data_IF_912157973605
#
_entry.id   IF_912157973605
#
_cell.length_a   1.000
_cell.length_b   1.000
_cell.length_c   1.000
_cell.angle_alpha   90.00
_cell.angle_beta   90.00
_cell.angle_gamma   90.00
#
_symmetry.space_group_name_H-M   'P 1'
#
loop_
_entity.id
_entity.type
_entity.pdbx_description
1 polymer ?
#
# COMPACT_ATOMS: atom_id res chain seq x y z
N UNK A 1 22.29 -63.06 -51.23
CA UNK A 1 21.56 -62.52 -50.01
C UNK A 1 22.18 -61.45 -48.90
N UNK A 2 21.88 -60.19 -49.45
CA UNK A 2 22.26 -59.19 -49.00
C UNK A 2 21.73 -58.83 -47.27
N UNK A 3 22.50 -59.12 -46.74
CA UNK A 3 22.66 -58.15 -45.22
C UNK A 3 22.47 -56.78 -45.12
N UNK A 4 20.65 -56.38 -44.94
CA UNK A 4 21.03 -55.10 -44.00
C UNK A 4 21.75 -55.32 -42.46
N UNK A 5 22.83 -54.19 -43.05
CA UNK A 5 23.11 -53.42 -41.87
C UNK A 5 22.02 -52.23 -41.68
N UNK A 6 21.65 -52.49 -40.59
CA UNK A 6 20.50 -51.26 -40.01
C UNK A 6 22.13 -50.33 -39.62
N UNK A 7 22.28 -48.96 -39.93
CA UNK A 7 22.35 -47.96 -39.20
C UNK A 7 22.46 -47.67 -37.68
N UNK A 8 23.38 -47.59 -36.78
CA UNK A 8 23.47 -47.08 -35.35
C UNK A 8 23.15 -45.85 -35.24
N UNK A 9 23.74 -44.73 -35.73
CA UNK A 9 23.61 -43.56 -35.82
C UNK A 9 22.22 -42.97 -35.78
N UNK A 10 21.68 -43.18 -36.74
CA UNK A 10 20.41 -42.71 -37.69
C UNK A 10 19.21 -43.37 -35.85
N UNK A 11 19.27 -44.35 -34.99
CA UNK A 11 18.60 -44.47 -34.08
C UNK A 11 18.81 -43.79 -33.05
N UNK A 12 20.01 -43.25 -32.67
CA UNK A 12 20.08 -42.49 -31.18
C UNK A 12 19.72 -40.86 -31.75
N UNK A 13 19.99 -40.86 -32.80
CA UNK A 13 19.60 -39.58 -32.97
C UNK A 13 17.71 -38.99 -33.54
N UNK A 14 16.58 -40.38 -33.31
CA UNK A 14 16.04 -40.66 -33.44
C UNK A 14 15.35 -41.02 -32.04
N UNK A 15 16.03 -41.22 -30.55
CA UNK A 15 15.60 -41.51 -29.51
C UNK A 15 16.06 -40.03 -29.07
N UNK A 16 16.74 -39.34 -29.20
CA UNK A 16 17.31 -38.07 -28.31
C UNK A 16 16.02 -37.46 -28.79
N UNK A 17 15.44 -36.85 -30.54
CA UNK A 17 14.42 -36.24 -30.69
C UNK A 17 12.95 -36.73 -30.37
N UNK A 18 12.84 -38.08 -29.94
CA UNK A 18 11.63 -38.62 -29.35
C UNK A 18 12.03 -38.24 -27.30
N UNK A 19 13.32 -38.25 -27.13
CA UNK A 19 13.49 -38.16 -25.58
C UNK A 19 12.89 -36.14 -25.08
N UNK A 20 13.47 -35.84 -26.05
CA UNK A 20 13.32 -34.38 -26.13
C UNK A 20 11.65 -33.86 -26.78
N UNK A 21 11.12 -34.51 -27.02
CA UNK A 21 9.24 -33.97 -27.45
C UNK A 21 8.61 -34.80 -26.32
N UNK A 22 9.50 -35.44 -25.63
CA UNK A 22 8.61 -36.08 -24.26
C UNK A 22 8.96 -35.47 -23.48
N UNK A 23 9.94 -34.73 -23.11
CA UNK A 23 10.30 -33.88 -22.09
C UNK A 23 9.69 -32.58 -22.46
N UNK A 24 9.19 -31.94 -23.07
CA UNK A 24 8.98 -30.68 -23.41
C UNK A 24 7.58 -31.39 -23.21
N UNK A 25 6.66 -31.97 -23.87
CA UNK A 25 5.56 -32.53 -23.43
C UNK A 25 4.86 -32.51 -22.07
N UNK A 26 6.30 -33.52 -21.02
CA UNK A 26 6.11 -33.26 -19.78
C UNK A 26 5.91 -32.35 -19.04
N UNK A 27 7.12 -31.26 -19.52
CA UNK A 27 7.18 -29.62 -18.93
C UNK A 27 5.77 -28.81 -19.22
N UNK A 28 5.02 -28.99 -20.51
CA UNK A 28 4.40 -28.45 -20.45
C UNK A 28 2.79 -28.96 -19.95
N UNK A 29 2.92 -30.22 -19.58
CA UNK A 29 1.90 -31.02 -18.97
C UNK A 29 2.36 -30.47 -17.04
N UNK A 30 3.39 -29.84 -16.40
CA UNK A 30 3.49 -29.94 -15.33
C UNK A 30 3.15 -28.38 -15.37
N UNK A 31 3.50 -27.52 -16.22
CA UNK A 31 2.77 -26.03 -16.39
C UNK A 31 1.42 -25.79 -16.35
N UNK A 32 0.87 -27.22 -17.40
CA UNK A 32 -0.34 -26.72 -17.13
C UNK A 32 -1.27 -27.11 -15.41
N UNK A 33 -0.53 -28.01 -15.11
CA UNK A 33 -1.02 -28.41 -13.54
C UNK A 33 -0.82 -27.65 -12.36
N UNK A 34 0.19 -26.51 -12.98
CA UNK A 34 1.06 -25.52 -11.83
C UNK A 34 0.21 -24.13 -11.84
N UNK A 35 -0.12 -24.14 -13.04
CA UNK A 35 -1.53 -23.15 -13.81
C UNK A 35 -2.92 -23.66 -13.14
N UNK A 36 -3.57 -24.67 -13.02
CA UNK A 36 -4.57 -25.45 -12.66
C UNK A 36 -4.39 -25.03 -11.51
N UNK A 37 -3.25 -25.61 -10.28
CA UNK A 37 -2.77 -25.14 -9.08
C UNK A 37 -3.40 -23.57 -8.83
N UNK A 38 -2.67 -22.43 -9.52
CA UNK A 38 -2.81 -21.16 -9.33
C UNK A 38 -4.37 -20.72 -9.74
N UNK A 39 -4.88 -21.47 -10.29
CA UNK A 39 -6.16 -20.91 -11.06
C UNK A 39 -7.08 -21.99 -9.80
N UNK A 40 -6.87 -23.24 -9.29
CA UNK A 40 -7.44 -23.66 -8.32
C UNK A 40 -7.64 -22.75 -6.67
N UNK A 41 -6.69 -22.13 -6.44
CA UNK A 41 -6.19 -21.11 -5.08
C UNK A 41 -6.89 -20.30 -5.69
N UNK A 42 -6.91 -19.31 -6.82
CA UNK A 42 -7.26 -18.21 -7.47
C UNK A 42 -9.18 -18.59 -6.85
N UNK A 43 -9.72 -19.52 -7.82
CA UNK A 43 -10.74 -19.57 -6.94
C UNK A 43 -11.40 -20.00 -5.83
N UNK A 44 -10.60 -20.86 -5.02
CA UNK A 44 -10.70 -20.87 -3.32
C UNK A 44 -10.93 -19.67 -2.69
N UNK A 45 -9.84 -18.34 -3.42
CA UNK A 45 -9.79 -17.39 -2.80
C UNK A 45 -11.27 -16.29 -2.82
N UNK A 46 -11.52 -15.99 -3.87
CA UNK A 46 -12.60 -16.06 -4.99
C UNK A 46 -14.09 -16.85 -3.93
N UNK A 47 -14.38 -17.64 -3.72
CA UNK A 47 -15.37 -18.56 -3.24
C UNK A 47 -15.42 -17.73 -1.53
N UNK A 48 -14.30 -18.04 -1.09
CA UNK A 48 -14.07 -17.72 0.82
C UNK A 48 -14.02 -15.95 0.91
N UNK A 49 -13.76 -15.02 -0.71
CA UNK A 49 -14.28 -13.78 -0.42
C UNK A 49 -16.29 -13.45 -0.80
N UNK A 50 -16.56 -14.55 -1.40
CA UNK A 50 -17.75 -14.41 -1.89
C UNK A 50 -18.78 -14.99 -0.59
N UNK A 51 -18.49 -16.01 -0.37
CA UNK A 51 -18.63 -16.78 1.07
C UNK A 51 -18.97 -15.29 2.43
N UNK A 52 -17.72 -14.49 2.64
CA UNK A 52 -17.53 -13.42 3.27
C UNK A 52 -18.44 -12.48 3.17
N UNK A 53 -18.38 -12.10 1.72
CA UNK A 53 -19.83 -10.81 1.50
C UNK A 53 -21.16 -11.52 1.82
N UNK A 54 -21.30 -13.09 1.20
CA UNK A 54 -22.77 -13.60 1.96
C UNK A 54 -22.78 -13.11 3.53
N UNK A 55 -21.68 -13.29 4.38
CA UNK A 55 -21.66 -13.19 5.72
C UNK A 55 -22.21 -11.76 6.03
N UNK A 56 -21.56 -10.92 4.95
CA UNK A 56 -22.09 -9.78 5.35
C UNK A 56 -23.51 -9.36 5.62
N UNK A 57 -23.77 -9.70 3.77
CA UNK A 57 -25.27 -8.86 3.34
C UNK A 57 -26.08 -9.96 4.96
N UNK A 58 -25.75 -10.67 5.50
CA UNK A 58 -27.15 -11.84 6.26
C UNK A 58 -26.84 -10.10 7.65
N UNK A 59 -25.25 -9.85 8.11
CA UNK A 59 -25.41 -9.00 9.13
C UNK A 59 -26.04 -7.81 9.12
N UNK A 60 -26.08 -7.14 8.05
CA UNK A 60 -26.78 -5.99 7.05
C UNK A 60 -28.38 -6.23 7.25
N UNK A 61 -28.53 -7.00 6.85
CA UNK A 61 -30.42 -7.52 7.10
C UNK A 61 -30.29 -7.99 8.44
N UNK A 62 -29.56 -8.43 9.24
CA UNK A 62 -29.86 -8.16 10.79
C UNK A 62 -30.20 -6.63 11.13
N UNK A 63 -29.10 -5.66 10.88
CA UNK A 63 -28.63 -4.93 11.39
C UNK A 63 -30.36 -4.08 10.57
N UNK A 64 -30.77 -3.88 9.47
CA UNK A 64 -31.81 -3.46 9.25
C UNK A 64 -33.08 -4.00 9.82
N UNK A 65 -33.06 -4.92 10.52
CA UNK A 65 -34.28 -5.71 11.35
C UNK A 65 -33.85 -4.96 12.90
N UNK A 66 -32.96 -4.80 12.98
CA UNK A 66 -32.81 -4.40 14.45
C UNK A 66 -32.82 -2.33 14.20
N UNK A 67 -32.73 -1.93 13.42
CA UNK A 67 -33.64 -0.60 12.95
C UNK A 67 -34.69 -0.67 12.76
N UNK A 68 -35.15 -1.61 12.03
CA UNK A 68 -36.76 -1.13 12.10
C UNK A 68 -37.31 -1.55 13.83
N UNK A 69 -37.44 -2.52 14.29
CA UNK A 69 -37.34 -2.49 15.48
C UNK A 69 -37.40 -1.83 16.69
N UNK A 70 -36.46 -0.87 16.61
CA UNK A 70 -36.09 0.51 17.49
C UNK A 70 -36.49 1.54 17.18
N UNK A 71 -37.03 1.77 15.95
CA UNK A 71 -38.32 2.87 15.02
C UNK A 71 -39.70 2.47 15.41
N UNK A 72 -40.18 1.33 15.41
CA UNK A 72 -41.50 0.85 15.96
C UNK A 72 -41.68 1.15 17.60
N UNK A 73 -40.46 1.10 18.18
CA UNK A 73 -40.40 1.12 19.78
C UNK A 73 -40.46 2.51 20.25
N UNK A 74 -39.97 3.49 19.14
CA UNK A 74 -40.29 4.81 19.26
C UNK A 74 -41.32 5.79 19.03
N UNK A 75 -42.06 4.89 17.99
CA UNK A 75 -43.32 5.60 17.89
C UNK A 75 -44.65 4.86 18.31
N UNK A 76 -43.98 4.01 18.93
CA UNK A 76 -45.18 3.35 20.29
C UNK A 76 -44.95 3.93 21.42
N UNK A 77 -44.09 4.72 22.20
CA UNK A 77 -43.59 5.77 23.41
C UNK A 77 -44.14 6.80 22.83
N UNK A 78 -44.56 7.17 22.00
CA UNK A 78 -44.82 8.90 21.22
C UNK A 78 -46.41 8.93 21.48
N UNK A 79 -47.23 8.06 22.13
CA UNK A 79 -48.88 8.76 22.14
C UNK A 79 -49.07 9.27 23.48
N UNK A 80 -48.68 10.44 23.97
CA UNK A 80 -48.84 11.39 24.95
C UNK A 80 -48.49 12.96 25.30
N UNK A 81 -49.05 13.41 24.56
CA UNK A 81 -49.22 14.82 24.86
C UNK A 81 -48.50 15.89 24.90
N UNK A 82 -48.32 16.67 23.37
CA UNK A 82 -47.64 17.81 23.50
C UNK A 82 -48.29 19.01 24.68
N UNK A 83 -47.90 19.66 25.08
CA UNK A 83 -48.38 20.66 26.34
C UNK A 83 -46.85 21.40 26.97
N UNK A 84 -46.32 22.41 25.81
CA UNK A 84 -45.63 23.34 26.89
C UNK A 84 -44.96 23.10 27.97
N UNK A 85 -43.32 23.54 27.98
CA UNK A 85 -42.87 24.30 28.85
C UNK A 85 -41.26 25.25 28.47
N UNK A 86 -41.10 25.88 29.02
CA UNK A 86 -39.95 27.44 28.56
C UNK A 86 -39.30 27.73 29.53
N UNK A 87 -37.95 27.49 29.75
CA UNK A 87 -36.65 27.41 30.31
C UNK A 87 -35.62 27.35 29.94
N UNK A 88 -34.48 28.65 29.85
CA UNK A 88 -33.86 29.57 30.41
C UNK A 88 -32.93 28.30 31.41
N UNK A 89 -31.24 28.55 30.49
CA UNK A 89 -30.41 27.84 31.55
C UNK A 89 -30.25 29.24 32.73
N UNK A 90 -30.19 28.12 33.87
CA UNK A 90 -29.38 28.62 35.20
C UNK A 90 -28.52 27.28 35.43
N UNK A 91 -27.57 27.77 35.60
CA UNK A 91 -25.75 27.00 36.31
C UNK A 91 -26.93 27.35 37.59
N UNK A 92 -26.54 26.67 38.46
CA UNK A 92 -27.22 25.84 39.66
C UNK A 92 -26.14 24.69 40.25
N UNK A 93 -24.79 25.18 40.52
CA UNK A 93 -23.91 24.37 41.45
C UNK A 93 -24.83 23.02 42.27
N UNK A 94 -25.21 22.20 41.87
CA UNK A 94 -25.20 21.03 42.71
C UNK A 94 -24.44 19.95 42.91
N UNK A 95 -23.43 19.37 43.54
CA UNK A 95 -21.95 18.34 43.62
C UNK A 95 -23.21 17.16 43.60
N UNK A 96 -23.93 16.51 42.50
CA UNK A 96 -23.76 15.00 41.86
C UNK A 96 -23.04 14.61 40.64
N UNK A 97 -22.36 13.77 41.19
CA UNK A 97 -21.55 12.91 40.08
C UNK A 97 -23.02 12.71 38.88
N UNK A 98 -21.99 13.29 37.91
CA UNK A 98 -23.40 12.83 36.71
C UNK A 98 -22.81 11.11 36.12
N UNK A 99 -23.71 10.49 36.63
CA UNK A 99 -23.43 9.28 35.95
C UNK A 99 -23.54 9.31 34.73
N UNK A 100 -23.05 8.96 33.40
CA UNK A 100 -23.38 8.52 31.71
C UNK A 100 -24.10 8.01 32.22
N UNK A 101 -25.68 8.40 31.54
CA UNK A 101 -26.48 7.58 31.04
C UNK A 101 -26.29 6.48 30.06
N UNK A 102 -26.24 5.16 30.23
CA UNK A 102 -26.18 4.11 30.00
C UNK A 102 -27.16 3.51 29.18
N UNK A 103 -26.69 3.84 27.27
CA UNK A 103 -27.72 4.21 26.22
C UNK A 103 -26.39 4.11 25.43
N UNK A 104 -25.31 3.61 24.96
CA UNK A 104 -24.08 3.59 24.27
C UNK A 104 -24.57 2.23 24.04
N UNK A 105 -25.17 1.18 22.71
CA UNK A 105 -24.53 -0.07 22.58
C UNK A 105 -22.80 -0.45 22.92
N UNK A 106 -23.02 -1.28 24.00
CA UNK A 106 -21.71 -1.70 23.54
C UNK A 106 -21.14 -2.80 22.67
N UNK A 107 -20.60 -1.83 21.52
CA UNK A 107 -19.64 -2.47 20.99
C UNK A 107 -18.71 -3.34 21.27
N UNK A 108 -18.55 -4.56 20.87
CA UNK A 108 -17.33 -5.46 21.74
C UNK A 108 -15.90 -4.69 20.96
N UNK A 109 -15.72 -4.31 21.86
CA UNK A 109 -14.07 -3.52 22.20
C UNK A 109 -13.30 -4.97 20.87
N UNK A 110 -12.78 -4.20 20.05
CA UNK A 110 -11.68 -5.05 19.17
C UNK A 110 -10.46 -5.26 19.62
N UNK A 111 -10.36 -6.65 19.96
CA UNK A 111 -9.23 -6.77 21.14
C UNK A 111 -8.04 -7.84 20.03
N UNK A 112 -7.01 -7.23 19.70
CA UNK A 112 -5.84 -7.87 18.96
C UNK A 112 -5.37 -9.28 19.56
N UNK A 113 -4.75 -10.65 18.96
CA UNK A 113 -4.75 -11.65 19.74
C UNK A 113 -3.44 -11.66 19.65
N UNK A 114 -2.77 -12.54 20.31
CA UNK A 114 -1.43 -11.87 21.39
C UNK A 114 -0.58 -12.20 19.65
N UNK A 115 -1.07 -13.44 18.88
CA UNK A 115 -0.21 -13.51 17.61
C UNK A 115 -0.49 -12.17 17.11
N UNK A 116 -1.37 -11.59 16.76
CA UNK A 116 -1.65 -10.36 15.52
C UNK A 116 -0.30 -9.71 16.26
N UNK A 117 -0.29 -9.38 17.74
CA UNK A 117 0.79 -8.20 18.30
C UNK A 117 2.38 -8.60 17.71
N UNK A 118 2.58 -10.04 17.58
CA UNK A 118 3.43 -10.40 17.26
C UNK A 118 3.92 -10.68 15.88
N UNK A 119 2.93 -10.96 15.37
CA UNK A 119 3.00 -10.41 13.59
C UNK A 119 3.01 -8.91 13.04
N UNK A 120 2.06 -7.98 14.01
CA UNK A 120 2.38 -6.87 13.76
C UNK A 120 3.65 -6.21 13.78
N UNK A 121 4.71 -6.75 14.35
CA UNK A 121 6.13 -6.27 14.84
C UNK A 121 7.31 -6.56 13.73
N UNK A 122 6.42 -7.65 12.54
CA UNK A 122 7.42 -8.21 11.68
C UNK A 122 6.75 -7.37 10.09
N UNK A 123 7.67 -7.42 9.15
CA UNK A 123 7.28 -6.93 7.92
C UNK A 123 6.77 -7.99 7.08
N UNK A 124 6.84 -9.24 7.28
CA UNK A 124 5.48 -10.27 7.42
C UNK A 124 4.62 -10.44 7.33
N UNK A 125 3.71 -9.32 8.30
CA UNK A 125 2.53 -8.67 8.31
C UNK A 125 1.55 -8.98 7.32
N UNK A 126 0.85 -9.72 7.23
CA UNK A 126 -0.31 -9.80 5.95
C UNK A 126 -1.37 -8.73 6.43
N UNK A 127 -1.14 -7.61 5.64
CA UNK A 127 -1.83 -6.51 5.80
C UNK A 127 -3.64 -5.99 4.99
N UNK A 128 -3.74 -7.70 3.80
CA UNK A 128 -4.83 -7.65 3.09
C UNK A 128 -6.38 -8.43 4.01
N UNK A 129 -5.71 -8.80 5.38
CA UNK A 129 -6.75 -9.89 6.11
C UNK A 129 -7.41 -8.84 6.97
N UNK A 130 -7.31 -7.67 6.98
CA UNK A 130 -8.23 -6.97 8.25
C UNK A 130 -8.83 -5.84 7.61
N UNK A 131 -10.05 -5.91 7.94
CA UNK A 131 -10.89 -4.45 7.94
C UNK A 131 -10.18 -2.95 8.61
N UNK A 132 -10.84 -2.05 7.97
CA UNK A 132 -10.06 -0.51 8.02
C UNK A 132 -10.46 -0.40 9.91
N UNK A 133 -11.86 -0.66 10.62
CA UNK A 133 -11.58 -0.83 11.87
C UNK A 133 -10.54 -1.54 12.68
N UNK A 134 -9.91 -2.62 12.36
CA UNK A 134 -9.08 -3.70 12.97
C UNK A 134 -7.72 -2.83 12.96
N UNK A 135 -7.39 -2.28 11.64
CA UNK A 135 -6.55 -1.66 11.33
C UNK A 135 -6.23 -0.33 12.63
N UNK A 136 -7.14 0.52 12.57
CA UNK A 136 -7.44 1.17 13.20
C UNK A 136 -6.62 1.41 15.12
N UNK A 137 -7.07 -0.29 15.21
CA UNK A 137 -6.82 -0.78 16.40
C UNK A 137 -5.74 -1.40 16.29
N UNK A 138 -5.15 -1.90 15.33
CA UNK A 138 -3.30 -1.95 15.00
C UNK A 138 -2.27 -0.32 15.31
N UNK A 139 -2.98 0.62 14.72
CA UNK A 139 -2.57 2.00 14.75
C UNK A 139 -2.63 2.16 16.33
N UNK A 140 -3.26 2.45 16.84
CA UNK A 140 -3.85 2.79 18.43
C UNK A 140 -2.76 1.83 19.31
N UNK A 141 -2.36 0.73 19.11
CA UNK A 141 -1.71 -0.17 19.88
C UNK A 141 -0.21 -0.05 19.43
N UNK A 142 0.32 0.11 18.44
CA UNK A 142 1.37 0.80 18.15
C UNK A 142 1.78 2.38 18.55
N UNK A 143 0.65 3.05 18.97
CA UNK A 143 0.97 4.45 19.91
C UNK A 143 1.44 4.04 21.19
N UNK A 144 0.80 2.83 21.50
CA UNK A 144 0.78 2.51 23.18
C UNK A 144 1.86 1.76 22.77
N UNK A 145 2.18 0.52 22.79
CA UNK A 145 3.58 -0.31 22.69
C UNK A 145 4.79 0.51 22.37
N UNK A 146 4.78 1.06 21.48
CA UNK A 146 6.04 2.04 21.83
C UNK A 146 6.13 3.75 22.77
N UNK A 147 5.01 3.34 23.44
CA UNK A 147 5.37 4.59 24.54
C UNK A 147 4.82 5.91 24.39
N UNK A 148 4.59 6.19 23.38
CA UNK A 148 3.88 7.43 22.50
C UNK A 148 2.78 8.13 23.81
N UNK A 149 1.85 7.27 24.04
CA UNK A 149 0.82 7.66 24.20
C UNK A 149 1.57 8.62 25.98
N UNK A 150 2.27 7.66 26.49
CA UNK A 150 3.06 8.26 27.61
C UNK A 150 4.18 9.01 27.35
N UNK A 151 4.91 8.82 26.35
CA UNK A 151 5.77 10.57 25.95
C UNK A 151 4.88 11.68 25.91
N UNK A 152 3.98 11.78 25.03
CA UNK A 152 3.29 13.32 24.64
C UNK A 152 2.45 13.25 25.41
N UNK A 153 2.01 13.04 26.72
CA UNK A 153 0.86 12.89 27.47
C UNK A 153 -0.79 12.70 27.11
N UNK A 154 -0.78 11.71 25.57
CA UNK A 154 -2.03 11.50 25.06
C UNK A 154 -3.52 11.10 25.49
N UNK A 155 -4.08 11.81 24.85
CA UNK A 155 -5.95 11.86 26.07
C UNK A 155 -6.34 10.01 25.11
N UNK A 156 -5.85 9.03 25.28
CA UNK A 156 -6.52 8.07 24.55
C UNK A 156 -7.91 7.81 23.57
N UNK A 157 -8.66 9.03 23.93
CA UNK A 157 -9.70 8.83 23.69
C UNK A 157 -9.51 9.70 22.48
N UNK A 158 -9.16 10.94 22.19
CA UNK A 158 -8.22 11.95 21.30
C UNK A 158 -7.62 11.00 20.54
N UNK A 159 -6.69 9.83 20.77
CA UNK A 159 -6.15 9.32 19.58
C UNK A 159 -6.44 8.95 18.84
N UNK A 160 -7.72 7.77 19.11
CA UNK A 160 -8.79 6.83 19.05
C UNK A 160 -9.74 8.07 17.70
N UNK A 161 -10.53 8.97 18.12
CA UNK A 161 -10.59 9.72 17.47
C UNK A 161 -9.80 11.07 16.25
N UNK A 162 -8.83 11.19 16.55
CA UNK A 162 -7.41 11.84 15.45
C UNK A 162 -7.38 10.13 14.51
N UNK A 163 -7.39 8.85 14.64
CA UNK A 163 -7.14 8.07 14.08
C UNK A 163 -8.45 7.39 13.11
N UNK A 164 -9.72 7.95 13.23
CA UNK A 164 -10.94 7.83 12.98
C UNK A 164 -11.26 9.30 11.90
N UNK A 165 -10.50 10.20 12.12
CA UNK A 165 -10.66 11.70 11.72
C UNK A 165 -9.59 11.37 10.42
N UNK A 166 -8.61 10.87 10.54
CA UNK A 166 -7.72 10.41 9.45
C UNK A 166 -7.68 9.55 8.53
N UNK A 167 -8.42 8.31 9.07
CA UNK A 167 -8.71 7.66 7.87
C UNK A 167 -10.00 8.21 6.70
N UNK A 168 -11.03 9.14 7.41
CA UNK A 168 -11.97 9.27 6.21
C UNK A 168 -11.41 10.30 5.20
N UNK A 169 -9.61 10.84 5.56
CA UNK A 169 -9.36 11.85 4.24
C UNK A 169 -8.55 11.25 3.37
N UNK A 170 -9.57 9.87 3.43
CA UNK A 170 -8.48 8.66 2.36
C UNK A 170 -9.58 8.41 1.52
N UNK A 171 -9.54 8.67 0.01
CA UNK A 171 -10.50 8.01 -0.82
C UNK A 171 -9.67 6.97 -1.80
N UNK A 172 -8.32 6.15 -1.71
CA UNK A 172 -8.01 5.28 -2.29
C UNK A 172 -7.41 4.20 -1.28
N UNK A 173 -7.74 2.96 -1.81
CA UNK A 173 -7.57 1.45 -1.27
C UNK A 173 -6.19 1.31 -0.75
N UNK A 174 -4.81 2.07 -1.34
CA UNK A 174 -3.66 2.03 -1.53
C UNK A 174 -3.24 2.66 -0.18
N UNK A 175 -3.44 3.99 0.45
CA UNK A 175 -2.88 4.40 1.83
C UNK A 175 -3.30 4.26 3.00
N UNK A 176 -3.84 2.91 3.31
CA UNK A 176 -3.64 2.76 4.94
C UNK A 176 -2.84 1.87 5.43
N UNK A 177 -1.97 0.77 4.55
CA UNK A 177 -1.32 -0.24 4.76
C UNK A 177 0.35 -0.36 4.74
N UNK A 178 0.73 1.16 4.24
CA UNK A 178 2.08 1.62 3.84
C UNK A 178 2.39 2.19 5.30
N UNK A 179 1.46 2.14 6.67
CA UNK A 179 1.74 2.57 7.71
C UNK A 179 2.62 1.92 8.68
N UNK A 180 2.25 0.72 8.63
CA UNK A 180 2.87 -0.19 9.27
C UNK A 180 4.44 -0.53 9.57
N UNK A 181 4.85 -0.63 8.39
CA UNK A 181 6.24 -0.70 8.09
C UNK A 181 7.05 -0.37 8.72
N UNK A 182 6.64 1.10 9.02
CA UNK A 182 7.52 2.23 9.77
C UNK A 182 8.50 1.83 11.51
N UNK A 183 7.68 1.47 11.98
CA UNK A 183 7.62 0.88 13.54
C UNK A 183 8.96 -0.56 13.63
N UNK A 184 8.88 -1.31 12.22
CA UNK A 184 10.02 -2.46 11.89
C UNK A 184 11.54 -1.77 11.66
N UNK A 185 11.51 -0.62 10.99
CA UNK A 185 12.81 -0.06 10.17
C UNK A 185 13.64 0.63 11.60
N UNK A 186 12.91 0.70 12.67
CA UNK A 186 14.13 1.76 13.36
C UNK A 186 14.40 0.83 14.88
N UNK A 187 15.67 0.43 15.33
CA UNK A 187 15.84 -0.02 16.42
C UNK A 187 15.63 1.04 17.26
N UNK A 188 14.46 0.82 18.18
CA UNK A 188 14.07 1.61 19.86
C UNK A 188 15.23 2.24 20.27
N UNK A 189 16.65 1.28 20.11
CA UNK A 189 17.62 1.99 21.57
C UNK A 189 18.09 3.15 20.27
N UNK A 190 18.37 3.39 18.93
CA UNK A 190 19.31 4.48 18.46
C UNK A 190 18.63 6.16 18.11
N UNK A 191 16.77 5.83 18.58
CA UNK A 191 16.59 6.81 18.20
C UNK A 191 15.43 7.38 19.78
N UNK A 192 15.00 8.89 20.21
CA UNK A 192 13.92 9.21 21.28
C UNK A 192 12.92 8.74 20.81
N UNK A 193 11.81 8.78 21.91
CA UNK A 193 10.57 8.49 21.77
C UNK A 193 10.16 9.34 21.15
N UNK A 194 10.34 10.69 21.28
CA UNK A 194 10.08 11.92 20.39
C UNK A 194 10.07 11.56 18.57
N UNK A 195 11.90 11.32 18.54
CA UNK A 195 11.70 11.05 17.30
C UNK A 195 10.93 9.88 16.46
N UNK A 196 10.57 8.69 17.33
CA UNK A 196 9.78 7.67 16.82
C UNK A 196 8.21 8.05 16.55
N UNK A 197 8.37 9.31 18.17
CA UNK A 197 6.56 10.00 17.47
C UNK A 197 6.19 11.15 16.19
N UNK A 198 7.11 11.38 15.75
CA UNK A 198 7.19 12.60 14.99
C UNK A 198 7.42 11.31 13.92
N UNK A 199 8.23 9.95 13.40
CA UNK A 199 8.08 9.07 12.48
C UNK A 199 6.81 8.55 11.85
N UNK A 200 6.16 7.91 13.61
CA UNK A 200 4.84 7.20 13.17
C UNK A 200 3.62 8.24 12.93
N UNK A 201 3.58 9.63 13.76
CA UNK A 201 2.30 10.48 12.94
C UNK A 201 2.99 10.72 11.57
N UNK A 202 4.09 11.34 11.16
CA UNK A 202 4.78 11.53 9.80
C UNK A 202 4.21 10.26 8.91
N UNK A 203 4.35 9.41 9.21
CA UNK A 203 3.69 7.81 8.42
C UNK A 203 2.43 7.64 8.24
N UNK A 204 1.24 8.17 9.49
CA UNK A 204 0.42 8.35 9.65
C UNK A 204 -0.73 9.60 8.68
N UNK A 205 0.40 10.10 8.46
CA UNK A 205 -0.02 11.58 7.80
C UNK A 205 0.10 11.91 5.92
N UNK A 206 1.21 11.20 5.85
CA UNK A 206 2.35 11.52 4.69
C UNK A 206 1.61 11.39 3.16
N UNK A 207 -0.08 10.81 3.42
CA UNK A 207 -0.61 10.49 2.30
C UNK A 207 -2.18 11.08 1.79
N UNK A 208 -2.32 12.07 3.20
CA UNK A 208 -3.70 12.36 3.39
C UNK A 208 -4.64 13.43 2.12
N UNK A 209 -5.30 13.04 2.06
CA UNK A 209 -6.31 13.20 1.30
C UNK A 209 -5.91 13.47 -0.35
N UNK A 210 -5.20 12.77 -0.78
CA UNK A 210 -4.55 12.28 -1.75
C UNK A 210 -5.31 11.85 -2.97
N UNK A 211 -5.12 12.78 -4.54
CA UNK A 211 -6.32 12.76 -5.08
C UNK A 211 -6.10 11.28 -6.40
N UNK A 212 -5.14 10.69 -6.07
CA UNK A 212 -4.98 9.85 -7.36
C UNK A 212 -4.07 10.19 -8.44
N UNK A 213 -4.00 11.23 -8.36
CA UNK A 213 -3.08 11.90 -9.68
C UNK A 213 -1.91 12.67 -8.93
N UNK A 214 -0.56 12.10 -9.05
CA UNK A 214 0.65 12.28 -8.89
C UNK A 214 0.98 14.38 -9.22
N UNK A 215 2.10 14.61 -8.79
CA UNK A 215 2.51 15.89 -8.87
C UNK A 215 2.65 16.43 -10.11
N UNK A 216 3.30 15.43 -11.10
CA UNK A 216 3.08 15.53 -12.70
C UNK A 216 1.89 16.28 -13.20
N UNK A 217 1.02 15.31 -13.07
CA UNK A 217 0.04 15.91 -13.53
C UNK A 217 -0.91 16.92 -13.01
N UNK A 218 -0.66 17.12 -11.47
CA UNK A 218 -1.09 18.23 -11.02
C UNK A 218 -0.78 19.91 -11.82
N UNK A 219 0.53 19.90 -12.03
CA UNK A 219 1.56 20.80 -12.46
C UNK A 219 0.67 21.17 -13.92
N UNK A 220 0.41 19.83 -14.35
CA UNK A 220 0.53 20.00 -16.25
C UNK A 220 -1.37 20.50 -16.26
N UNK A 221 -1.78 19.77 -15.43
CA UNK A 221 -2.96 19.87 -15.44
C UNK A 221 -3.66 21.81 -14.80
N UNK A 222 -2.38 22.00 -14.35
CA UNK A 222 -2.50 23.61 -13.73
C UNK A 222 -3.79 23.51 -12.67
N UNK A 223 -3.85 22.26 -11.85
CA UNK A 223 -5.15 22.29 -10.74
C UNK A 223 -4.60 23.21 -9.41
N UNK A 224 -5.97 23.40 -8.98
CA UNK A 224 -5.63 23.85 -7.61
C UNK A 224 -4.56 23.56 -7.08
N UNK A 225 -4.60 22.63 -6.65
CA UNK A 225 -3.21 22.52 -5.71
C UNK A 225 -1.82 22.84 -6.33
N UNK A 226 -1.90 22.34 -7.30
CA UNK A 226 -0.37 23.29 -8.26
C UNK A 226 -0.50 24.88 -7.84
N UNK A 227 -1.64 25.42 -8.43
CA UNK A 227 -1.63 26.69 -8.13
C UNK A 227 -1.81 27.39 -6.65
N UNK A 228 -2.12 26.48 -5.89
CA UNK A 228 -1.80 26.90 -4.48
C UNK A 228 -0.16 26.98 -3.85
N UNK A 229 0.24 25.87 -4.52
CA UNK A 229 1.66 25.42 -4.00
C UNK A 229 2.83 26.15 -4.37
N UNK A 230 2.53 26.79 -6.02
CA UNK A 230 3.38 27.44 -6.73
C UNK A 230 4.39 26.14 -7.49
N UNK A 231 3.46 25.34 -7.95
CA UNK A 231 4.19 23.73 -8.40
C UNK A 231 5.09 23.28 -7.71
N UNK A 232 5.92 23.63 -6.20
CA UNK A 232 6.31 22.69 -5.46
C UNK A 232 5.64 22.11 -4.60
N UNK A 233 6.44 20.80 -4.95
CA UNK A 233 5.47 19.75 -4.06
C UNK A 233 4.54 19.56 -3.49
N UNK A 234 3.21 20.44 -4.75
CA UNK A 234 2.28 20.40 -4.00
C UNK A 234 1.42 19.75 -3.35
N UNK A 235 1.72 18.11 -3.82
CA UNK A 235 0.87 17.12 -2.97
C UNK A 235 1.16 16.95 -1.64
N UNK A 236 2.44 16.54 -1.57
CA UNK A 236 2.84 16.55 0.28
C UNK A 236 2.83 17.83 0.81
N UNK A 237 2.68 19.14 0.56
CA UNK A 237 2.37 20.07 0.98
C UNK A 237 0.92 20.42 0.99
N UNK A 238 -0.03 19.74 0.50
CA UNK A 238 -1.27 19.53 0.55
C UNK A 238 -1.62 18.31 1.98
N UNK A 239 -0.77 17.26 1.79
CA UNK A 239 -0.98 16.30 2.94
C UNK A 239 -0.43 16.52 4.34
N UNK A 240 0.46 17.15 4.41
CA UNK A 240 0.80 18.05 5.52
C UNK A 240 0.10 19.34 6.05
N UNK A 241 -0.96 19.87 5.55
CA UNK A 241 -1.72 21.19 5.76
C UNK A 241 -2.83 20.64 6.13
N UNK A 242 -3.54 19.47 5.53
CA UNK A 242 -4.81 17.95 5.94
C UNK A 242 -4.29 17.65 7.27
N UNK A 243 -2.87 17.22 7.59
CA UNK A 243 -2.49 16.63 8.69
C UNK A 243 -3.00 17.47 9.72
N UNK A 244 -2.27 18.53 9.75
CA UNK A 244 -2.69 19.98 10.88
C UNK A 244 -3.53 20.61 10.92
N UNK A 245 -4.27 20.83 9.97
CA UNK A 245 -6.25 20.93 10.08
C UNK A 245 -6.83 20.23 10.68
N UNK A 246 -6.18 19.09 10.76
CA UNK A 246 -7.09 17.69 11.36
C UNK A 246 -6.58 18.13 12.91
N UNK A 247 -5.05 18.23 13.68
CA UNK A 247 -4.94 18.43 14.39
C UNK A 247 -4.96 19.60 15.20
N UNK A 248 -5.38 20.58 14.67
CA UNK A 248 -6.18 21.77 14.85
C UNK A 248 -7.49 21.85 15.74
N UNK A 249 -7.70 20.38 15.47
CA UNK A 249 -9.49 20.39 16.30
C UNK A 249 -8.75 19.31 17.78
N UNK A 250 -9.71 20.34 18.67
CA UNK A 250 -9.22 19.98 20.14
C UNK A 250 -9.54 18.63 20.14
N UNK A 251 -10.87 17.72 19.51
CA UNK A 251 -11.27 16.59 19.99
C UNK A 251 -10.08 15.57 19.13
N UNK A 252 -8.76 15.94 18.19
CA UNK A 252 -8.24 15.34 17.11
C UNK A 252 -6.99 15.23 17.47
N UNK A 253 -6.67 16.72 18.36
CA UNK A 253 -5.09 17.37 18.71
C UNK A 253 -4.19 16.09 20.20
N UNK A 254 -3.89 14.99 19.57
CA UNK A 254 -3.28 14.22 20.59
C UNK A 254 -2.09 15.10 20.97
N UNK A 255 -1.26 15.84 20.57
CA UNK A 255 -0.37 16.67 21.24
C UNK A 255 -0.99 17.71 21.65
N UNK A 256 -2.19 17.98 22.22
CA UNK A 256 -2.51 18.71 22.99
C UNK A 256 -1.63 19.58 24.60
N UNK A 257 -1.56 18.24 24.90
CA UNK A 257 -0.61 18.84 26.17
C UNK A 257 0.83 18.48 26.37
N UNK A 258 1.30 18.46 24.80
CA UNK A 258 2.90 18.91 24.67
C UNK A 258 3.18 20.38 24.69
N UNK A 259 4.24 20.54 25.55
CA UNK A 259 4.27 22.10 25.71
C UNK A 259 4.84 22.69 24.25
N UNK A 260 4.68 23.90 24.01
CA UNK A 260 4.74 24.53 22.82
C UNK A 260 5.58 24.79 22.23
N UNK A 261 6.89 24.73 22.76
CA UNK A 261 8.45 24.99 21.81
C UNK A 261 8.74 23.26 21.27
N UNK A 262 7.86 22.19 22.44
CA UNK A 262 8.41 21.16 22.08
C UNK A 262 7.41 20.62 20.82
N UNK A 263 5.84 20.80 20.91
CA UNK A 263 5.24 20.93 19.93
C UNK A 263 5.18 22.03 18.38
N UNK A 264 6.38 22.81 18.52
CA UNK A 264 6.99 23.74 17.10
C UNK A 264 8.24 23.05 17.01
N UNK A 265 8.58 22.15 17.57
CA UNK A 265 10.16 21.24 17.08
C UNK A 265 9.28 19.91 15.99
N UNK A 266 8.38 19.09 16.89
CA UNK A 266 7.39 17.86 16.33
C UNK A 266 6.96 18.73 14.98
N UNK A 267 6.15 19.22 15.11
CA UNK A 267 5.32 19.88 13.78
C UNK A 267 6.20 19.88 12.44
N UNK A 268 7.65 20.86 12.80
CA UNK A 268 8.59 21.38 12.36
C UNK A 268 9.11 20.16 11.74
N UNK A 269 9.44 18.89 12.33
CA UNK A 269 10.05 17.51 11.90
C UNK A 269 9.33 16.84 10.73
N UNK A 270 7.70 16.63 11.26
CA UNK A 270 6.84 16.03 10.53
C UNK A 270 6.57 16.52 8.86
N UNK A 271 6.54 17.71 8.82
CA UNK A 271 6.53 18.84 7.66
C UNK A 271 7.89 18.30 7.04
N UNK A 272 8.95 18.64 7.94
CA UNK A 272 10.02 18.31 7.04
C UNK A 272 10.12 16.59 6.27
N UNK A 273 9.55 15.86 7.72
CA UNK A 273 9.52 13.79 7.05
C UNK A 273 7.82 14.01 5.94
N UNK A 274 7.07 14.33 5.90
CA UNK A 274 6.05 14.49 4.84
C UNK A 274 6.49 15.01 3.40
N UNK A 275 7.34 16.01 3.10
CA UNK A 275 7.70 16.70 2.20
C UNK A 275 9.14 16.04 1.60
N UNK A 276 9.64 15.13 2.52
CA UNK A 276 10.19 13.94 2.30
C UNK A 276 10.04 13.02 1.31
N UNK A 277 8.82 12.86 1.29
CA UNK A 277 8.40 11.65 0.65
C UNK A 277 8.14 11.57 -1.06
N UNK A 278 8.11 12.85 -1.67
CA UNK A 278 8.35 13.56 -2.77
C UNK A 278 9.51 12.62 -3.53
N UNK A 279 9.34 11.74 -4.57
CA UNK A 279 9.71 11.06 -5.01
C UNK A 279 10.47 11.85 -6.31
N UNK A 280 10.35 13.19 -6.85
CA UNK A 280 11.56 13.75 -7.21
C UNK A 280 13.05 14.32 -6.68
N UNK A 281 12.38 14.45 -5.25
CA UNK A 281 13.53 14.38 -4.43
C UNK A 281 14.41 13.50 -3.62
N UNK A 282 14.16 11.84 -4.44
CA UNK A 282 15.39 11.15 -3.84
C UNK A 282 16.15 11.22 -3.84
N UNK A 283 16.89 11.27 -4.99
CA UNK A 283 18.22 11.58 -5.28
C UNK A 283 18.85 12.14 -4.48
N UNK A 284 18.74 13.73 -4.25
CA UNK A 284 19.11 14.35 -3.56
C UNK A 284 19.27 13.83 -2.07
N UNK A 285 18.09 13.77 -1.22
CA UNK A 285 17.82 13.02 0.18
C UNK A 285 19.30 11.40 0.09
N UNK A 286 18.86 10.72 -0.83
CA UNK A 286 19.57 9.64 -0.66
C UNK A 286 20.89 10.09 -0.62
N UNK A 287 21.91 10.89 -1.68
CA UNK A 287 23.11 10.82 -1.91
C UNK A 287 23.51 11.93 -0.29
N UNK A 288 22.81 13.01 -0.15
CA UNK A 288 22.87 13.47 1.21
C UNK A 288 23.43 12.78 2.18
N UNK A 289 22.06 11.46 2.38
CA UNK A 289 22.61 10.11 3.25
C UNK A 289 23.95 9.32 3.13
N UNK A 290 24.12 8.93 1.75
CA UNK A 290 25.34 8.61 1.60
C UNK A 290 26.41 9.02 2.01
N UNK A 291 26.79 10.62 1.81
CA UNK A 291 28.01 11.27 2.40
C UNK A 291 27.92 10.83 3.95
N UNK A 292 26.88 10.63 4.50
CA UNK A 292 26.72 11.17 6.31
C UNK A 292 27.11 9.52 6.76
N UNK A 293 26.75 8.64 5.80
CA UNK A 293 26.14 6.97 6.41
C UNK A 293 27.58 6.30 7.09
N UNK A 294 28.70 6.64 6.27
CA UNK A 294 30.45 5.56 6.53
C UNK A 294 30.56 6.89 7.64
N UNK A 295 29.96 7.78 8.71
CA UNK A 295 30.82 8.43 9.83
C UNK A 295 29.15 9.20 10.40
N UNK A 296 28.40 8.30 10.34
CA UNK A 296 27.31 8.72 11.15
C UNK A 296 27.10 8.65 12.44
N UNK A 297 26.78 9.88 12.90
CA UNK A 297 26.60 10.41 14.54
C UNK A 297 25.50 10.18 15.00
N UNK A 298 25.03 9.85 15.48
CA UNK A 298 23.36 9.66 16.58
C UNK A 298 23.07 10.76 17.70
N UNK A 299 24.27 11.66 17.82
CA UNK A 299 24.02 13.11 18.05
C UNK A 299 24.10 13.92 17.82
N UNK A 300 24.37 13.78 16.07
CA UNK A 300 24.35 15.13 15.52
C UNK A 300 22.99 14.85 14.69
N UNK A 301 21.70 16.16 14.89
CA UNK A 301 20.89 16.61 14.34
C UNK A 301 20.39 16.25 13.32
N UNK A 302 21.33 16.84 12.40
CA UNK A 302 20.94 16.97 10.43
C UNK A 302 21.54 15.21 10.38
N UNK A 303 22.36 14.51 11.09
CA UNK A 303 22.22 12.95 10.67
C UNK A 303 21.34 12.07 11.11
N UNK A 304 20.35 12.52 11.99
CA UNK A 304 19.34 11.89 12.83
C UNK A 304 18.09 12.35 11.54
N UNK A 305 18.09 13.96 11.60
CA UNK A 305 16.92 14.48 10.53
C UNK A 305 17.12 13.30 9.16
N UNK A 306 18.66 14.05 8.36
CA UNK A 306 18.60 12.47 7.30
C UNK A 306 18.18 11.85 7.19
N UNK A 307 18.37 10.79 7.87
CA UNK A 307 18.03 9.60 7.87
C UNK A 307 16.77 9.30 8.50
N UNK A 308 15.45 9.89 10.00
CA UNK A 308 14.38 10.09 9.82
C UNK A 308 13.48 10.06 7.83
N UNK A 309 14.44 11.17 6.78
CA UNK A 309 14.07 11.52 5.90
C UNK A 309 14.05 10.29 4.96
N UNK A 310 14.89 8.96 5.02
CA UNK A 310 15.39 8.29 4.06
C UNK A 310 14.36 7.06 5.03
N UNK A 311 13.95 6.50 6.32
CA UNK A 311 13.10 5.51 6.94
C UNK A 311 11.66 6.30 6.70
N UNK A 312 11.42 7.17 6.37
CA UNK A 312 9.97 7.15 5.95
C UNK A 312 9.79 7.09 4.51
N UNK A 313 11.01 7.41 4.03
CA UNK A 313 10.66 6.97 2.55
C UNK A 313 10.75 5.54 2.63
N UNK A 314 11.72 4.60 3.11
CA UNK A 314 11.86 3.13 2.86
C UNK A 314 10.62 2.68 3.65
N UNK A 315 9.70 2.90 4.25
CA UNK A 315 8.35 3.08 4.75
C UNK A 315 6.95 3.13 3.67
N UNK A 316 7.67 3.94 2.92
CA UNK A 316 6.09 4.46 1.86
C UNK A 316 6.76 3.87 0.71
N UNK A 317 7.40 3.26 0.16
CA UNK A 317 7.87 2.02 -0.99
C UNK A 317 8.35 0.78 -0.59
N UNK A 318 7.44 0.35 0.38
CA UNK A 318 8.01 -1.25 0.96
C UNK A 318 7.26 -1.56 0.73
N UNK A 319 6.73 -2.16 -0.36
CA UNK A 319 5.32 -2.67 -0.71
C UNK A 319 6.09 -4.17 -1.27
N UNK A 320 7.33 -3.98 -2.05
CA UNK A 320 8.13 -5.12 -2.24
C UNK A 320 9.27 -5.38 -1.46
N UNK A 321 9.86 -5.18 0.02
CA UNK A 321 9.94 -5.93 0.87
C UNK A 321 9.04 -6.90 1.37
N UNK A 322 7.72 -6.74 1.57
CA UNK A 322 6.43 -8.27 1.93
C UNK A 322 6.67 -9.38 1.22
N UNK A 323 6.44 -10.75 1.96
CA UNK A 323 5.75 -11.57 1.05
C UNK A 323 5.13 -11.33 0.08
N UNK A 324 5.57 -12.07 -1.22
CA UNK A 324 5.24 -11.79 -2.59
C UNK A 324 4.05 -11.60 -2.66
N UNK A 325 2.88 -12.77 -1.69
CA UNK A 325 1.37 -12.71 -2.10
C UNK A 325 0.72 -11.70 -1.33
N UNK A 326 1.75 -11.15 -0.40
CA UNK A 326 1.29 -9.73 0.22
C UNK A 326 1.91 -8.57 -0.54
N UNK A 327 2.85 -8.38 -1.36
CA UNK A 327 3.17 -7.77 -2.44
C UNK A 327 2.63 -7.46 -3.65
N UNK A 328 2.44 -8.43 -4.21
CA UNK A 328 1.77 -8.39 -5.85
C UNK A 328 0.44 -7.25 -5.94
N UNK A 329 -0.61 -7.41 -5.10
CA UNK A 329 -1.55 -6.91 -5.17
C UNK A 329 -1.87 -5.47 -5.08
N UNK A 330 -0.49 -5.17 -4.38
CA UNK A 330 -0.09 -3.32 -4.45
C UNK A 330 0.35 -3.08 -5.84
N UNK A 331 0.81 -4.15 -6.89
CA UNK A 331 1.02 -3.53 -8.32
C UNK A 331 -0.08 -2.90 -8.81
N UNK A 332 -1.02 -4.81 -8.69
CA UNK A 332 -1.95 -4.18 -9.59
C UNK A 332 -2.73 -3.01 -9.45
N UNK A 333 -3.11 -2.21 -8.03
CA UNK A 333 -3.84 -1.47 -7.20
C UNK A 333 -2.45 -0.04 -8.00
N UNK A 334 -1.60 0.02 -7.68
CA UNK A 334 -0.66 0.89 -8.56
C UNK A 334 -0.98 1.27 -9.79
N UNK A 335 -0.73 -0.26 -10.62
CA UNK A 335 -0.93 0.29 -12.18
C UNK A 335 -2.26 0.72 -12.67
N UNK A 336 -3.48 0.51 -11.79
CA UNK A 336 -4.50 0.92 -12.05
C UNK A 336 -5.04 2.74 -11.96
N UNK A 337 -4.13 3.06 -10.77
CA UNK A 337 -3.71 4.54 -10.27
C UNK A 337 -3.19 4.92 -11.42
N UNK A 338 -1.72 4.33 -12.16
CA UNK A 338 -1.60 5.21 -13.07
C UNK A 338 -1.91 4.82 -13.96
N UNK A 339 -2.47 4.07 -14.55
CA UNK A 339 -3.32 4.25 -15.71
C UNK A 339 -4.94 4.92 -15.84
N UNK A 340 -5.45 5.03 -15.02
CA UNK A 340 -6.52 6.03 -14.36
C UNK A 340 -6.04 7.68 -14.61
N UNK A 341 -4.73 7.76 -14.35
CA UNK A 341 -3.67 8.95 -14.67
C UNK A 341 -3.31 9.09 -15.81
N UNK A 342 -2.86 8.27 -16.65
CA UNK A 342 -2.33 8.71 -18.08
C UNK A 342 -3.19 8.67 -18.73
N UNK A 343 -4.08 7.51 -18.92
CA UNK A 343 -5.76 7.33 -20.06
C UNK A 343 -5.99 8.60 -19.60
N UNK A 344 -6.71 9.56 -18.29
CA UNK A 344 -6.66 10.97 -18.53
C UNK A 344 -5.68 11.97 -19.02
N UNK A 345 -4.64 11.82 -19.01
CA UNK A 345 -3.53 12.81 -19.80
C UNK A 345 -3.94 12.34 -21.08
N UNK A 346 -4.29 11.77 -21.79
CA UNK A 346 -4.17 11.26 -23.19
C UNK A 346 -5.71 11.92 -23.56
N UNK A 347 -6.46 11.99 -22.76
CA UNK A 347 -7.65 12.79 -23.15
C UNK A 347 -7.81 14.23 -23.36
N UNK A 348 -7.06 14.72 -22.01
CA UNK A 348 -6.69 16.17 -21.87
C UNK A 348 -5.93 16.50 -22.28
N UNK A 349 -5.04 15.66 -23.10
CA UNK A 349 -3.37 16.03 -24.23
C UNK A 349 -2.45 16.98 -23.73
N UNK A 350 -2.74 16.23 -22.43
CA UNK A 350 -1.51 16.52 -21.40
C UNK A 350 -0.28 15.71 -21.76
N UNK A 351 0.83 15.62 -21.30
CA UNK A 351 1.86 14.80 -21.50
C UNK A 351 1.84 13.32 -20.81
N UNK A 352 2.37 12.39 -21.07
CA UNK A 352 1.83 11.30 -20.80
C UNK A 352 3.19 10.24 -20.32
N UNK A 353 3.62 10.19 -18.79
CA UNK A 353 4.87 9.61 -19.01
C UNK A 353 5.12 8.25 -19.20
N UNK A 354 5.87 7.61 -20.00
CA UNK A 354 6.37 6.23 -20.38
C UNK A 354 6.04 5.21 -19.68
N UNK A 355 6.47 4.82 -18.29
CA UNK A 355 6.96 4.37 -17.14
C UNK A 355 4.41 4.36 -16.35
N UNK A 356 4.02 5.07 -16.79
CA UNK A 356 2.38 5.24 -16.53
C UNK A 356 1.54 4.73 -17.48
N UNK A 357 2.10 4.47 -18.93
CA UNK A 357 1.40 4.37 -20.35
C UNK A 357 1.19 3.32 -19.98
N UNK A 358 -0.62 3.10 -19.97
CA UNK A 358 -1.46 1.52 -20.15
C UNK A 358 -0.59 0.42 -21.29
N UNK A 359 -0.35 0.84 -22.40
CA UNK A 359 0.34 0.08 -23.36
C UNK A 359 1.34 0.11 -23.93
N UNK A 360 2.10 0.54 -22.58
CA UNK A 360 3.47 0.04 -22.84
C UNK A 360 4.05 -0.79 -21.51
N UNK A 361 3.31 -0.55 -20.23
CA UNK A 361 3.91 -0.98 -18.93
C UNK A 361 3.35 -2.54 -18.61
N UNK A 362 4.11 -3.56 -17.93
CA UNK A 362 3.70 -4.67 -17.48
C UNK A 362 4.38 -4.76 -15.92
N UNK A 363 3.41 -5.53 -15.76
CA UNK A 363 4.02 -5.75 -13.81
C UNK A 363 5.35 -6.03 -13.97
N UNK A 364 5.89 -6.91 -14.46
CA UNK A 364 7.48 -6.88 -14.50
C UNK A 364 8.16 -5.95 -14.88
N UNK A 365 7.78 -5.19 -16.04
CA UNK A 365 8.55 -4.15 -16.12
C UNK A 365 8.66 -2.48 -15.24
N UNK A 366 7.31 -2.57 -14.74
CA UNK A 366 7.46 -1.49 -13.62
C UNK A 366 7.75 -2.13 -12.31
N UNK A 367 8.26 -3.27 -11.86
CA UNK A 367 8.60 -3.28 -10.52
C UNK A 367 10.08 -3.90 -10.83
N UNK A 368 11.01 -4.30 -11.80
CA UNK A 368 12.38 -4.61 -12.07
C UNK A 368 13.39 -3.43 -11.67
N UNK A 369 13.04 -2.50 -12.59
CA UNK A 369 13.82 -1.09 -12.34
C UNK A 369 13.38 -0.33 -11.30
N UNK A 370 12.49 -0.63 -10.68
CA UNK A 370 12.25 0.33 -9.30
C UNK A 370 12.87 -0.24 -8.37
N UNK A 371 12.87 -1.46 -8.07
CA UNK A 371 13.35 -2.38 -7.23
C UNK A 371 14.98 -2.83 -7.39
N UNK A 372 15.69 -2.47 -8.39
CA UNK A 372 17.26 -2.60 -8.79
C UNK A 372 17.33 -1.01 -8.57
N UNK A 373 16.79 0.12 -8.87
CA UNK A 373 17.55 1.18 -9.01
C UNK A 373 17.26 2.50 -7.74
N UNK A 374 16.05 1.86 -7.17
CA UNK A 374 15.53 2.92 -5.88
C UNK A 374 15.54 2.21 -5.11
N UNK A 375 15.02 0.95 -4.77
CA UNK A 375 14.80 -0.02 -3.18
C UNK A 375 16.14 -0.39 -3.38
N UNK A 376 16.44 -1.00 -3.70
CA UNK A 376 17.81 -1.86 -3.14
C UNK A 376 18.87 -0.80 -3.08
N UNK A 377 19.44 0.41 -3.57
CA UNK A 377 20.42 1.44 -3.27
C UNK A 377 19.66 1.78 -1.83
N UNK A 378 18.85 2.00 -1.90
CA UNK A 378 18.25 3.11 -0.55
C UNK A 378 17.98 1.93 0.73
N UNK A 379 17.88 0.55 0.38
CA UNK A 379 18.36 -0.05 1.78
C UNK A 379 19.28 -0.41 2.37
N UNK A 380 20.14 -1.09 0.90
CA UNK A 380 21.67 -1.33 1.51
C UNK A 380 22.32 -0.03 1.94
N UNK A 381 22.08 1.15 1.80
CA UNK A 381 22.32 2.21 2.73
C UNK A 381 21.98 2.18 4.06
N UNK A 382 20.85 2.38 4.46
CA UNK A 382 20.57 1.95 5.78
C UNK A 382 20.85 0.69 6.33
N UNK A 383 21.12 -0.88 5.72
CA UNK A 383 21.83 -1.53 5.83
C UNK A 383 23.30 -0.79 6.79
N UNK A 384 23.94 -0.39 6.14
CA UNK A 384 25.07 -0.38 6.53
C UNK A 384 24.85 0.72 8.16
N UNK A 385 24.01 1.13 8.57
CA UNK A 385 23.89 1.69 9.83
C UNK A 385 23.11 0.28 10.88
N UNK A 386 22.26 -0.55 10.26
CA UNK A 386 21.11 -1.75 10.70
C UNK A 386 21.87 -2.84 9.79
N UNK A 387 22.79 -3.50 10.12
CA UNK A 387 22.79 -4.39 9.43
C UNK A 387 21.92 -5.66 9.23
N UNK A 388 21.24 -5.86 10.74
CA UNK A 388 19.95 -6.81 10.81
C UNK A 388 18.86 -6.70 9.94
N UNK A 389 18.82 -5.61 8.67
CA UNK A 389 17.75 -5.64 7.60
C UNK A 389 18.16 -5.67 6.34
N UNK A 390 19.56 -6.95 6.51
CA UNK A 390 19.60 -7.48 5.38
C UNK A 390 18.88 -8.60 4.91
N UNK A 391 18.67 -9.49 5.73
CA UNK A 391 17.78 -10.63 6.31
C UNK A 391 16.48 -10.49 6.08
N UNK A 392 16.05 -9.37 6.50
CA UNK A 392 14.71 -8.86 6.63
C UNK A 392 13.99 -8.17 5.72
N UNK A 393 14.43 -7.74 5.41
CA UNK A 393 14.35 -6.60 4.28
C UNK A 393 14.79 -6.76 2.47
N UNK A 394 16.31 -6.42 2.87
CA UNK A 394 17.23 -6.23 1.55
C UNK A 394 17.06 -7.79 0.80
N UNK A 395 16.93 -8.79 1.70
CA UNK A 395 16.68 -10.57 0.80
C UNK A 395 15.86 -10.25 0.06
N UNK A 396 14.51 -9.91 0.73
CA UNK A 396 13.06 -10.27 0.08
C UNK A 396 12.96 -9.34 -1.37
N UNK A 397 13.94 -8.47 -1.33
CA UNK A 397 13.80 -7.43 -2.50
C UNK A 397 14.71 -7.95 -3.38
N UNK A 398 15.93 -8.36 -2.96
CA UNK A 398 16.62 -9.49 -4.26
C UNK A 398 16.04 -10.82 -4.75
N UNK A 399 14.83 -11.20 -4.17
CA UNK A 399 14.25 -12.34 -4.57
C UNK A 399 13.12 -11.65 -5.37
N UNK A 400 12.25 -10.60 -5.22
CA UNK A 400 11.30 -9.69 -5.35
C UNK A 400 11.51 -9.55 -7.38
N UNK A 401 13.10 -9.13 -6.73
CA UNK A 401 13.90 -8.52 -8.63
C UNK A 401 13.92 -9.97 -9.09
N UNK A 402 14.54 -10.99 -8.73
CA UNK A 402 14.57 -12.16 -9.43
C UNK A 402 12.92 -13.01 -10.22
N UNK A 403 12.20 -12.86 -9.21
CA UNK A 403 10.90 -13.65 -9.29
C UNK A 403 10.67 -12.11 -10.39
N UNK A 404 10.31 -11.25 -10.67
CA UNK A 404 9.93 -10.44 -11.70
C UNK A 404 10.78 -10.18 -13.27
N UNK A 405 12.09 -10.52 -12.97
CA UNK A 405 13.03 -10.92 -14.02
C UNK A 405 12.74 -12.24 -15.09
N UNK A 406 12.09 -13.28 -14.22
CA UNK A 406 11.94 -14.56 -14.32
C UNK A 406 10.02 -13.89 -15.10
N UNK A 407 9.54 -13.80 -14.41
CA UNK A 407 7.85 -13.42 -14.94
C UNK A 407 8.34 -12.37 -16.47
N UNK A 408 9.41 -11.38 -16.16
CA UNK A 408 9.62 -10.72 -17.57
C UNK A 408 9.98 -11.64 -18.82
N UNK A 409 11.10 -12.77 -18.68
CA UNK A 409 10.94 -13.69 -19.60
C UNK A 409 10.47 -14.54 -20.58
N UNK A 410 9.53 -14.77 -19.23
CA UNK A 410 7.95 -15.73 -19.53
C UNK A 410 7.25 -14.60 -20.77
N UNK A 411 6.56 -13.52 -20.08
CA UNK A 411 5.80 -12.52 -20.46
C UNK A 411 6.59 -12.53 -21.98
N UNK A 412 8.20 -12.01 -22.72
CA UNK A 412 8.75 -12.02 -23.88
C UNK A 412 8.52 -13.32 -24.85
N UNK A 413 8.78 -14.46 -23.87
CA UNK A 413 8.39 -16.05 -24.75
C UNK A 413 7.09 -15.99 -25.30
N UNK A 414 6.11 -15.45 -24.20
CA UNK A 414 4.75 -16.01 -24.80
C UNK A 414 4.14 -14.55 -26.02
N UNK A 415 4.73 -13.89 -26.26
CA UNK A 415 4.49 -12.69 -26.76
C UNK A 415 5.06 -12.96 -27.91
N UNK A 416 6.65 -13.84 -28.37
CA UNK A 416 7.15 -14.22 -29.37
C UNK A 416 6.31 -15.36 -29.82
N UNK A 417 5.83 -16.30 -29.19
CA UNK A 417 5.11 -17.18 -29.65
C UNK A 417 3.73 -16.75 -30.35
N UNK A 418 3.12 -15.60 -29.44
CA UNK A 418 2.34 -15.49 -30.13
C UNK A 418 2.26 -14.79 -31.43
N UNK A 419 2.97 -13.85 -31.95
CA UNK A 419 3.56 -13.11 -32.89
C UNK A 419 4.15 -14.44 -34.18
N UNK A 420 4.88 -15.78 -33.36
CA UNK A 420 4.71 -17.07 -34.71
C UNK A 420 3.42 -17.48 -35.19
N UNK A 421 2.40 -17.71 -33.99
CA UNK A 421 1.03 -18.23 -34.67
C UNK A 421 0.51 -17.06 -35.30
N UNK A 422 0.43 -16.20 -35.27
CA UNK A 422 -0.57 -14.87 -36.13
C UNK A 422 0.34 -14.54 -37.29
N UNK A 423 1.77 -14.59 -37.51
CA UNK A 423 2.43 -14.55 -38.97
C UNK A 423 1.98 -16.28 -39.12
N UNK A 424 1.61 -17.65 -38.98
CA UNK A 424 1.27 -18.80 -39.33
C UNK A 424 0.54 -18.62 -40.45
N UNK A 425 -0.91 -17.95 -39.03
CA UNK A 425 -2.31 -17.73 -39.72
C UNK A 425 -1.94 -16.76 -41.22
N UNK A 426 -1.34 -16.03 -40.67
CA UNK A 426 -1.58 -14.56 -41.96
C UNK A 426 -0.53 -15.49 -43.28
N UNK A 427 0.00 -16.34 -43.14
CA UNK A 427 0.83 -17.07 -44.20
C UNK A 427 -0.28 -18.10 -44.80
N UNK A 428 -0.73 -18.56 -43.79
CA UNK A 428 -2.12 -19.57 -44.70
C UNK A 428 -3.11 -19.14 -45.03
N UNK A 429 -3.17 -17.77 -44.85
CA UNK A 429 -4.35 -17.08 -45.79
C UNK A 429 -4.30 -16.81 -46.70
N UNK A 430 -2.79 -16.17 -46.85
CA UNK A 430 -2.83 -15.71 -47.95
C UNK A 430 -2.05 -16.64 -48.57
N UNK A 431 -1.51 -17.74 -48.50
CA UNK A 431 -1.51 -19.35 -49.52
C UNK A 431 -3.29 -19.42 -50.45
N UNK A 432 -4.25 -18.90 -49.60
CA UNK A 432 -6.02 -19.33 -49.91
C UNK A 432 -6.43 -18.25 -50.80
N UNK A 433 -5.62 -17.36 -51.20
CA UNK A 433 -6.12 -16.08 -52.06
C UNK A 433 -5.60 -17.09 -53.45
N UNK A 434 -6.89 -17.22 -54.50
CA UNK A 434 -6.63 -17.65 -55.86
C UNK A 434 -6.19 -16.48 -56.84
N UNK A 435 -5.15 -16.48 -57.33
CA UNK A 435 -4.75 -15.96 -58.14
C UNK A 435 -5.69 -15.78 -59.49
N UNK A 436 -5.64 -14.47 -59.95
CA UNK A 436 -6.77 -14.11 -60.99
C UNK A 436 -6.02 -14.78 -62.51
N UNK A 437 -6.04 -15.77 -63.25
CA UNK A 437 -5.77 -16.34 -64.30
C UNK A 437 -6.61 -15.12 -65.41
N UNK A 438 -5.90 -14.83 -65.82
CA UNK A 438 -6.20 -13.82 -66.70
C UNK A 438 -5.93 -14.02 -68.01
N UNK A 439 -7.32 -14.64 -69.00
CA UNK A 439 -7.44 -15.07 -70.06
C UNK A 439 -6.86 -14.22 -71.14
N UNK A 440 -5.92 -14.51 -72.54
CA UNK A 440 -5.12 -14.63 -73.74
C UNK A 440 -5.95 -14.39 -74.70
#
# INVERSE_FOLDING_TARGET
TAIMMVDPEGKEDMFQNVLSQVAEQFSRAFRINELKTEVTNRLAMLEKRVELEGLKVVEIEKCKNDLKKLRDEMTSRGGGRVGNCPCKYNFSDDGKKLNPRRDVPSYPKYTLSQETIEALKKPTFDVWHWEHNEMLSCLEYMYHDLGLVKEFNMNPITLKRWLVKVQLYKSNYLNIYRRLTCAVCVPQEKMTLTDMGILMTAAVCHDLDHPGYNNTYQINARTELAVRYNDISPLENHHCAVAFQILSLPECNIFANVELEAYKQIRQAIITLILATDMARHGEILDSFKHKVDSFDFTNEEHVTCLKMVLIKCCDISNEVRPTEVAEPWVDCLLEEYFMQSDREKTEGLPVAPFMDRDKVTKPTAQIGFIKFVLIPMFETVMKLFPQIEEIMVQPLRDSRDHYEELKQIDDAMTEVGHLFSLNITLSLVNQIPIPIFPS
#
